data_IF_761239420610
#
_entry.id   IF_761239420610
#
_cell.length_a   1.000
_cell.length_b   1.000
_cell.length_c   1.000
_cell.angle_alpha   90.00
_cell.angle_beta   90.00
_cell.angle_gamma   90.00
#
_symmetry.space_group_name_H-M   'P 1'
#
loop_
_entity.id
_entity.type
_entity.pdbx_description
1 polymer ?
#
# COMPACT_ATOMS: atom_id res chain seq x y z
N UNK A 1 0.93 25.13 -2.25
CA UNK A 1 0.51 24.25 -1.37
C UNK A 1 -1.02 23.62 -1.40
N UNK A 2 -1.16 22.34 -1.07
CA UNK A 2 -0.43 20.88 0.07
C UNK A 2 0.18 19.57 -1.12
N UNK A 3 1.16 20.24 -1.30
CA UNK A 3 2.10 18.56 -2.41
C UNK A 3 2.85 17.68 -1.09
N UNK A 4 2.62 17.61 0.12
CA UNK A 4 2.68 16.95 1.35
C UNK A 4 1.90 15.87 1.62
N UNK A 5 1.18 15.17 0.52
CA UNK A 5 0.42 13.60 0.72
C UNK A 5 1.55 13.15 0.01
N UNK A 6 1.70 13.52 -1.43
CA UNK A 6 2.10 12.67 -2.48
C UNK A 6 4.08 12.11 -2.11
N UNK A 7 4.73 13.16 -1.18
CA UNK A 7 5.42 12.82 -0.68
C UNK A 7 5.60 11.41 0.33
N UNK A 8 4.49 11.41 0.85
CA UNK A 8 3.98 10.19 1.98
C UNK A 8 4.21 8.79 1.20
N UNK A 9 3.30 9.24 0.38
CA UNK A 9 2.70 7.82 -0.40
C UNK A 9 3.78 7.18 -1.33
N UNK A 10 4.89 7.91 -2.36
CA UNK A 10 5.79 7.63 -2.53
C UNK A 10 7.13 6.85 -2.14
N UNK A 11 6.92 6.47 -0.78
CA UNK A 11 7.85 6.19 0.15
C UNK A 11 7.80 4.70 0.29
N UNK A 12 6.67 4.33 -0.65
CA UNK A 12 6.22 2.80 -0.31
C UNK A 12 6.70 2.24 -1.97
N UNK A 13 6.02 3.18 -2.80
CA UNK A 13 5.99 2.66 -4.45
C UNK A 13 7.67 3.43 -4.99
N UNK A 14 8.30 2.18 -5.32
CA UNK A 14 9.80 2.51 -5.41
C UNK A 14 10.16 3.92 -6.98
N UNK A 15 9.27 3.84 -7.15
CA UNK A 15 9.47 4.94 -8.86
C UNK A 15 7.95 5.80 -9.15
N UNK A 16 8.11 6.81 -9.07
CA UNK A 16 7.09 7.90 -9.61
C UNK A 16 5.95 7.57 -10.36
N UNK A 17 6.22 6.83 -11.11
CA UNK A 17 5.61 6.14 -12.56
C UNK A 17 4.86 5.13 -11.72
N UNK A 18 5.10 4.44 -10.80
CA UNK A 18 4.15 3.12 -10.15
C UNK A 18 3.12 4.14 -9.30
N UNK A 19 3.79 5.32 -8.63
CA UNK A 19 2.80 5.84 -7.49
C UNK A 19 1.71 6.61 -8.63
N UNK A 20 1.86 7.22 -9.61
CA UNK A 20 1.11 7.95 -10.86
C UNK A 20 0.06 5.84 -10.89
N UNK A 21 0.16 5.18 -11.66
CA UNK A 21 -0.47 4.24 -11.81
C UNK A 21 -1.11 3.68 -10.72
N UNK A 22 -0.52 3.41 -9.16
CA UNK A 22 -1.47 3.10 -8.18
C UNK A 22 -2.36 4.22 -7.91
N UNK A 23 -2.73 5.77 -8.19
CA UNK A 23 -3.35 6.93 -7.85
C UNK A 23 -4.29 6.67 -9.01
N UNK A 24 -4.09 6.52 -10.21
CA UNK A 24 -5.25 5.91 -11.41
C UNK A 24 -6.20 4.75 -11.17
N UNK A 25 -5.33 4.18 -10.26
CA UNK A 25 -6.19 2.82 -9.73
C UNK A 25 -6.57 2.81 -8.43
N UNK A 26 -6.51 3.85 -7.10
CA UNK A 26 -7.38 4.20 -6.29
C UNK A 26 -8.95 4.49 -6.33
N UNK A 27 -8.89 5.49 -7.46
CA UNK A 27 -10.70 6.04 -7.59
C UNK A 27 -11.70 4.21 -7.97
N UNK A 28 -10.57 3.83 -9.03
CA UNK A 28 -11.74 2.37 -8.95
C UNK A 28 -12.16 1.54 -8.20
N UNK A 29 -11.02 1.37 -7.51
CA UNK A 29 -11.40 0.32 -6.08
C UNK A 29 -12.75 0.80 -5.26
N UNK A 30 -11.96 2.56 -5.45
CA UNK A 30 -12.96 2.88 -4.48
C UNK A 30 -14.54 2.24 -5.38
N UNK A 31 -14.86 2.84 -6.03
CA UNK A 31 -15.90 2.67 -6.65
C UNK A 31 -16.55 1.42 -6.20
N UNK A 32 -15.78 0.36 -6.89
CA UNK A 32 -15.87 -0.96 -6.75
C UNK A 32 -16.34 -1.51 -5.20
N UNK A 33 -15.85 -1.15 -4.46
CA UNK A 33 -16.53 -1.06 -3.10
C UNK A 33 -17.38 -0.34 -2.50
N UNK A 34 -17.61 0.52 -3.05
CA UNK A 34 -19.24 1.55 -2.76
C UNK A 34 -20.28 0.58 -3.82
N UNK A 35 -19.68 -0.15 -4.62
CA UNK A 35 -20.98 -1.33 -5.47
C UNK A 35 -21.40 -2.03 -4.82
N UNK A 36 -19.84 -2.47 -4.35
CA UNK A 36 -20.31 -3.87 -3.62
C UNK A 36 -20.93 -3.56 -2.36
N UNK A 37 -21.17 -2.59 -1.15
CA UNK A 37 -21.54 -2.47 -0.25
C UNK A 37 -23.46 -3.63 -0.27
N UNK A 38 -23.88 -3.46 -1.34
CA UNK A 38 -25.21 -3.67 -1.53
C UNK A 38 -25.20 -5.20 -1.46
N UNK A 39 -24.20 -5.64 -1.71
CA UNK A 39 -24.28 -7.53 -2.25
C UNK A 39 -23.36 -7.92 -1.03
N UNK A 40 -22.35 -7.35 -0.72
CA UNK A 40 -21.64 -7.92 0.75
C UNK A 40 -22.07 -8.35 2.17
N UNK A 41 -22.60 -9.70 2.14
CA UNK A 41 -22.63 -10.25 3.99
C UNK A 41 -21.83 -9.82 4.67
N UNK A 42 -21.84 -9.27 6.26
CA UNK A 42 -21.02 -8.84 6.86
C UNK A 42 -20.41 -10.25 7.31
N UNK A 43 -19.56 -10.58 7.49
CA UNK A 43 -18.38 -11.43 8.46
C UNK A 43 -17.60 -10.53 8.91
N UNK A 44 -18.30 -10.73 10.69
CA UNK A 44 -17.58 -10.27 11.46
C UNK A 44 -16.50 -10.74 12.18
N UNK A 45 -15.32 -10.65 12.79
CA UNK A 45 -14.55 -11.46 13.60
C UNK A 45 -15.17 -11.77 14.57
N UNK A 46 -14.52 -12.65 15.95
CA UNK A 46 -15.07 -12.98 16.76
C UNK A 46 -15.36 -12.15 17.79
N UNK A 47 -14.26 -11.30 17.75
CA UNK A 47 -14.35 -9.66 18.80
C UNK A 47 -15.18 -8.28 18.18
N UNK A 48 -15.53 -8.60 16.96
CA UNK A 48 -16.31 -6.96 16.13
C UNK A 48 -17.49 -6.89 16.33
N UNK A 49 -18.44 -6.06 16.85
CA UNK A 49 -19.46 -5.89 16.55
C UNK A 49 -20.06 -5.73 15.79
N UNK A 50 -21.34 -6.24 14.81
CA UNK A 50 -22.26 -6.79 13.93
C UNK A 50 -22.74 -5.11 13.94
N UNK A 51 -22.30 -4.72 12.67
CA UNK A 51 -23.15 -3.40 11.83
C UNK A 51 -23.95 -3.65 10.41
N UNK A 52 -24.87 -2.79 10.49
CA UNK A 52 -26.17 -2.48 9.81
C UNK A 52 -25.87 -1.80 8.38
N UNK A 53 -24.95 -1.31 8.99
CA UNK A 53 -24.60 0.22 7.94
C UNK A 53 -22.63 -0.48 7.92
N UNK A 54 -22.66 -1.20 6.59
CA UNK A 54 -21.35 -1.24 6.13
C UNK A 54 -20.42 -0.24 5.88
N UNK A 55 -18.88 -0.02 6.73
CA UNK A 55 -18.73 1.48 6.55
C UNK A 55 -17.43 0.58 5.27
N UNK A 56 -16.45 1.59 4.24
CA UNK A 56 -15.67 0.60 3.52
C UNK A 56 -14.98 -0.38 3.83
N UNK A 57 -14.49 -0.37 5.14
CA UNK A 57 -13.40 -1.39 5.58
C UNK A 57 -14.13 -2.65 5.45
N UNK A 58 -15.53 -2.78 6.38
CA UNK A 58 -16.39 -3.84 6.39
C UNK A 58 -17.00 -4.43 5.11
N UNK A 59 -16.89 -3.87 3.80
CA UNK A 59 -17.14 -4.40 2.45
C UNK A 59 -15.98 -4.93 1.89
N UNK A 60 -14.89 -3.97 2.51
CA UNK A 60 -13.51 -4.88 1.95
C UNK A 60 -13.11 -6.63 2.76
N UNK A 61 -13.41 -6.28 4.08
CA UNK A 61 -13.68 -7.85 4.66
C UNK A 61 -14.58 -9.13 4.32
N UNK A 62 -15.37 -8.82 3.92
CA UNK A 62 -16.28 -9.40 3.16
C UNK A 62 -16.13 -9.57 1.29
N UNK A 63 -15.25 -8.66 0.76
CA UNK A 63 -15.42 -8.79 -0.65
C UNK A 63 -14.95 -9.99 -1.28
N UNK A 64 -13.89 -11.15 -0.97
CA UNK A 64 -13.42 -11.93 -1.43
C UNK A 64 -14.42 -13.06 -0.87
N UNK A 65 -14.95 -13.23 -0.44
CA UNK A 65 -16.37 -13.88 -0.89
C UNK A 65 -17.35 -13.90 -1.87
N UNK A 66 -17.49 -12.51 -1.98
CA UNK A 66 -18.45 -12.02 -3.27
C UNK A 66 -17.67 -11.98 -4.54
N UNK A 67 -16.30 -12.08 -4.52
CA UNK A 67 -15.18 -12.34 -5.74
C UNK A 67 -15.11 -14.06 -5.97
N UNK A 68 -15.08 -14.76 -4.82
CA UNK A 68 -15.65 -16.62 -5.04
C UNK A 68 -16.85 -16.63 -5.64
N UNK A 69 -17.82 -16.04 -5.07
CA UNK A 69 -19.08 -16.28 -5.73
C UNK A 69 -19.15 -15.71 -7.23
N UNK A 70 -18.80 -14.36 -7.70
CA UNK A 70 -19.28 -14.12 -9.18
C UNK A 70 -17.91 -15.19 -10.07
N UNK A 71 -16.89 -15.68 -9.48
CA UNK A 71 -16.23 -16.08 -10.37
C UNK A 71 -14.65 -15.50 -10.81
N UNK A 72 -14.04 -16.06 -11.46
CA UNK A 72 -12.88 -15.11 -12.35
C UNK A 72 -13.28 -15.46 -13.84
N UNK A 73 -13.22 -14.52 -14.36
CA UNK A 73 -13.12 -14.52 -15.88
C UNK A 73 -12.00 -15.12 -16.42
N UNK A 74 -11.12 -15.22 -15.80
CA UNK A 74 -9.68 -15.40 -16.48
C UNK A 74 -9.16 -17.09 -16.51
N UNK A 75 -8.93 -17.17 -18.09
CA UNK A 75 -8.42 -18.10 -17.97
C UNK A 75 -7.76 -18.99 -17.19
N UNK A 76 -7.28 -20.36 -17.07
CA UNK A 76 -6.54 -21.19 -16.09
C UNK A 76 -5.36 -20.72 -16.67
N UNK A 77 -4.63 -20.91 -15.33
CA UNK A 77 -3.65 -19.85 -15.41
C UNK A 77 -2.39 -21.04 -16.02
N UNK A 78 -1.48 -20.90 -16.93
CA UNK A 78 -0.72 -21.86 -18.11
C UNK A 78 0.07 -22.25 -16.93
N UNK A 79 0.57 -23.63 -16.94
CA UNK A 79 1.21 -25.18 -16.16
C UNK A 79 2.34 -24.10 -16.37
N UNK A 80 3.15 -23.75 -14.99
CA UNK A 80 4.40 -22.86 -14.95
C UNK A 80 5.39 -24.45 -15.30
N UNK A 81 6.07 -24.80 -15.97
CA UNK A 81 6.91 -25.94 -15.69
C UNK A 81 8.10 -25.34 -14.68
N UNK A 82 9.04 -26.40 -14.28
CA UNK A 82 10.20 -26.57 -13.91
C UNK A 82 11.15 -25.16 -14.35
N UNK A 83 11.13 -23.99 -13.61
CA UNK A 83 12.09 -22.79 -14.08
C UNK A 83 13.76 -23.66 -13.92
N UNK A 84 14.50 -23.00 -15.36
CA UNK A 84 15.71 -23.33 -15.18
C UNK A 84 16.54 -23.05 -14.08
N UNK A 85 16.18 -22.61 -13.08
CA UNK A 85 17.15 -22.38 -11.80
C UNK A 85 17.65 -21.17 -12.55
N UNK A 86 18.62 -20.61 -11.78
CA UNK A 86 19.38 -19.76 -11.05
C UNK A 86 20.81 -20.45 -12.18
N UNK A 87 21.22 -19.68 -13.21
CA UNK A 87 22.23 -20.26 -13.58
C UNK A 87 23.71 -20.05 -12.51
N UNK A 88 24.25 -21.40 -12.53
CA UNK A 88 25.39 -21.30 -11.41
C UNK A 88 26.48 -20.34 -12.31
N UNK A 89 27.39 -19.53 -11.12
CA UNK A 89 28.39 -18.64 -10.95
C UNK A 89 27.66 -17.47 -11.67
N UNK A 90 26.32 -17.03 -11.45
CA UNK A 90 26.03 -15.81 -11.28
C UNK A 90 25.46 -15.43 -10.13
N UNK A 91 26.04 -14.24 -9.16
CA UNK A 91 26.02 -13.40 -8.24
C UNK A 91 24.59 -12.81 -8.74
N UNK A 92 23.71 -13.50 -7.35
CA UNK A 92 22.94 -12.38 -6.69
C UNK A 92 23.05 -10.95 -6.33
N UNK A 93 22.21 -10.12 -7.32
CA UNK A 93 22.69 -8.86 -6.15
C UNK A 93 21.43 -8.62 -5.73
N UNK A 94 21.45 -8.30 -4.24
CA UNK A 94 20.22 -7.88 -3.28
C UNK A 94 19.38 -6.78 -4.04
N UNK A 95 18.62 -5.98 -3.54
CA UNK A 95 17.81 -5.29 -4.09
C UNK A 95 18.29 -4.01 -3.26
N UNK A 96 17.81 -2.87 -3.86
CA UNK A 96 18.82 -1.81 -3.34
C UNK A 96 18.25 -0.97 -1.99
N UNK A 97 18.70 -1.01 -0.62
CA UNK A 97 18.10 -0.39 0.35
C UNK A 97 18.15 1.01 0.25
N UNK A 98 17.08 1.33 0.36
CA UNK A 98 16.96 2.65 0.19
C UNK A 98 17.00 3.64 2.26
N UNK A 99 17.62 4.98 2.29
CA UNK A 99 17.82 5.21 3.52
C UNK A 99 16.41 5.98 4.20
N UNK A 100 16.58 5.41 5.82
CA UNK A 100 15.38 5.54 6.11
C UNK A 100 15.59 7.08 6.36
N UNK A 101 14.48 8.20 5.96
CA UNK A 101 14.25 9.79 5.85
C UNK A 101 13.91 9.91 7.81
N UNK A 102 14.19 9.85 8.27
CA UNK A 102 14.16 10.38 9.35
C UNK A 102 13.82 11.97 9.54
N UNK A 103 12.15 12.03 9.68
CA UNK A 103 11.63 13.66 9.96
C UNK A 103 12.10 14.01 11.27
N UNK A 104 13.44 14.26 11.56
CA UNK A 104 13.76 15.44 12.75
C UNK A 104 13.75 16.52 12.37
N UNK A 105 12.88 17.55 12.90
CA UNK A 105 13.22 18.87 13.04
C UNK A 105 14.24 19.08 14.11
N UNK A 106 15.51 18.82 13.96
CA UNK A 106 16.27 19.49 14.19
C UNK A 106 16.12 20.61 15.28
N UNK A 107 16.59 20.79 16.42
CA UNK A 107 16.30 22.34 17.37
C UNK A 107 17.84 23.12 16.82
N UNK A 108 17.49 24.22 16.68
CA UNK A 108 18.52 25.14 16.57
C UNK A 108 19.36 25.36 17.44
N UNK A 109 20.85 25.02 17.60
CA UNK A 109 20.97 25.07 18.75
C UNK A 109 21.66 26.71 18.93
N UNK A 110 21.20 26.90 20.42
CA UNK A 110 21.12 27.78 20.89
C UNK A 110 22.78 28.18 20.99
N UNK A 111 23.33 29.57 20.28
CA UNK A 111 24.28 29.95 20.12
C UNK A 111 24.33 31.01 21.21
N UNK A 112 25.54 30.56 22.34
CA UNK A 112 25.69 31.04 23.52
C UNK A 112 26.41 32.29 23.57
N UNK A 113 26.12 33.30 23.49
CA UNK A 113 26.83 35.23 23.39
C UNK A 113 27.20 35.33 24.66
N UNK A 114 28.41 34.30 25.03
CA UNK A 114 29.42 34.70 25.88
C UNK A 114 30.62 34.79 25.77
N UNK A 115 30.75 34.85 24.34
CA UNK A 115 32.49 34.93 23.96
C UNK A 115 32.71 36.01 23.08
N UNK A 116 32.10 37.17 23.29
CA UNK A 116 32.64 38.68 21.97
C UNK A 116 32.62 39.55 23.09
N UNK A 117 33.52 39.31 24.70
CA UNK A 117 34.53 40.48 25.19
C UNK A 117 35.31 39.92 25.90
N UNK A 118 36.51 39.67 25.33
CA UNK A 118 37.80 39.28 26.02
C UNK A 118 38.57 39.83 25.02
#
# INVERSE_FOLDING_TARGET
MPNNVYIGLCLILLTPQQALRWSDLMPLLSWQLWLARQLVIDSPLPWQKPQTNLSFGRVAQGFAALLVRIGSPACSPKPRGKSLGWKSGRKRSPFPRFPIIKKRVSRPKKVNKDNLNS
#
